data_IF_899561819428
#
_entry.id   IF_899561819428
#
_cell.length_a   1.000
_cell.length_b   1.000
_cell.length_c   1.000
_cell.angle_alpha   90.00
_cell.angle_beta   90.00
_cell.angle_gamma   90.00
#
_symmetry.space_group_name_H-M   'P 1'
#
loop_
_entity.id
_entity.type
_entity.pdbx_description
1 polymer ?
#
# COMPACT_ATOMS: atom_id res chain seq x y z
N UNK A 1 21.03 -22.92 18.81
CA UNK A 1 21.40 -21.98 17.49
C UNK A 1 21.31 -23.13 16.20
N UNK A 2 20.20 -22.90 15.71
CA UNK A 2 20.19 -24.09 14.25
C UNK A 2 21.72 -22.80 12.78
N UNK A 3 21.96 -24.17 12.31
CA UNK A 3 23.38 -23.73 12.07
C UNK A 3 22.92 -24.22 10.41
N UNK A 4 22.73 -23.42 9.32
CA UNK A 4 22.84 -23.32 7.51
C UNK A 4 24.02 -23.62 6.93
N UNK A 5 24.39 -24.21 5.99
CA UNK A 5 25.08 -24.29 4.73
C UNK A 5 25.19 -23.07 3.46
N UNK A 6 26.08 -22.49 3.51
CA UNK A 6 26.28 -21.72 2.56
C UNK A 6 26.43 -21.81 1.09
N UNK A 7 25.29 -22.11 0.23
CA UNK A 7 25.81 -22.88 -1.23
C UNK A 7 25.50 -21.15 -2.66
N UNK A 8 25.62 -21.43 -3.38
CA UNK A 8 25.49 -20.33 -4.40
C UNK A 8 24.63 -19.32 -3.65
N UNK A 9 25.62 -18.44 -2.43
CA UNK A 9 24.71 -17.20 -2.22
C UNK A 9 23.23 -17.58 -1.30
N UNK A 10 22.86 -18.83 -0.96
CA UNK A 10 21.82 -19.19 -0.60
C UNK A 10 22.46 -19.87 1.05
N UNK A 11 21.97 -19.43 2.12
CA UNK A 11 21.81 -20.74 2.76
C UNK A 11 20.77 -21.55 3.79
N UNK A 12 21.14 -22.92 3.37
CA UNK A 12 20.56 -24.37 3.31
C UNK A 12 20.41 -24.36 4.25
N UNK A 13 19.20 -24.84 5.29
CA UNK A 13 18.96 -25.78 6.34
C UNK A 13 19.00 -26.93 5.85
N UNK A 14 20.02 -28.04 6.60
CA UNK A 14 20.04 -29.40 6.40
C UNK A 14 18.94 -29.27 7.71
N UNK A 15 17.81 -29.59 7.41
CA UNK A 15 16.85 -30.37 8.58
C UNK A 15 15.49 -31.29 7.99
N UNK A 16 15.44 -32.43 8.91
CA UNK A 16 14.23 -33.45 8.41
C UNK A 16 12.45 -32.79 9.12
N UNK A 17 12.19 -32.36 8.43
CA UNK A 17 10.91 -32.34 8.69
C UNK A 17 10.21 -33.35 9.26
N UNK A 18 9.87 -33.08 10.46
CA UNK A 18 8.65 -34.03 11.57
C UNK A 18 7.36 -33.94 10.76
N UNK A 19 6.99 -35.16 10.08
CA UNK A 19 5.42 -34.85 9.47
C UNK A 19 4.51 -34.96 10.22
N UNK A 20 4.26 -34.27 11.33
CA UNK A 20 3.27 -34.89 12.33
C UNK A 20 1.86 -34.08 11.43
N UNK A 21 0.97 -35.70 11.73
CA UNK A 21 -0.39 -35.35 11.01
C UNK A 21 -1.12 -34.13 12.27
N UNK A 22 -0.69 -32.55 11.75
CA UNK A 22 -1.86 -32.20 12.86
C UNK A 22 -3.04 -31.75 11.92
N UNK A 23 -4.43 -31.99 13.25
CA UNK A 23 -5.72 -31.96 12.36
C UNK A 23 -5.40 -30.41 12.62
N UNK A 24 -5.61 -29.77 11.57
CA UNK A 24 -5.69 -28.53 11.55
C UNK A 24 -7.91 -28.06 11.28
N UNK A 25 -8.18 -27.60 12.20
CA UNK A 25 -9.57 -27.49 12.24
C UNK A 25 -9.77 -26.15 10.88
N UNK A 26 -10.35 -26.78 9.51
CA UNK A 26 -10.49 -25.80 8.19
C UNK A 26 -12.30 -24.90 8.88
N UNK A 27 -12.03 -23.72 8.91
CA UNK A 27 -13.28 -22.97 9.01
C UNK A 27 -13.66 -22.95 7.40
N UNK A 28 -14.90 -23.19 7.41
CA UNK A 28 -16.18 -22.71 6.29
C UNK A 28 -16.33 -21.51 6.64
N UNK A 29 -15.41 -20.86 5.80
CA UNK A 29 -15.44 -19.30 5.16
C UNK A 29 -16.52 -18.86 4.23
N UNK A 30 -17.57 -18.08 4.57
CA UNK A 30 -18.30 -17.61 3.81
C UNK A 30 -17.41 -17.40 2.45
N UNK A 31 -18.37 -17.08 1.02
CA UNK A 31 -17.51 -16.23 0.00
C UNK A 31 -17.05 -14.47 0.38
N UNK A 32 -18.04 -14.30 1.07
CA UNK A 32 -17.41 -12.38 1.58
C UNK A 32 -16.44 -12.65 2.42
N UNK A 33 -16.36 -13.55 3.48
CA UNK A 33 -15.06 -13.66 4.08
C UNK A 33 -13.90 -13.98 3.37
N UNK A 34 -13.68 -14.96 2.73
CA UNK A 34 -13.06 -15.07 1.35
C UNK A 34 -12.35 -13.90 0.68
N UNK A 35 -13.38 -13.72 0.02
CA UNK A 35 -12.96 -12.13 -0.75
C UNK A 35 -12.44 -10.99 0.16
N UNK A 36 -12.70 -10.98 1.18
CA UNK A 36 -12.08 -10.17 2.13
C UNK A 36 -10.37 -10.03 2.60
N UNK A 37 -10.22 -11.72 2.55
CA UNK A 37 -9.07 -12.72 3.15
C UNK A 37 -8.42 -12.19 2.18
N UNK A 38 -8.70 -12.29 0.41
CA UNK A 38 -7.87 -11.99 -0.45
C UNK A 38 -7.58 -10.63 -0.78
N UNK A 39 -8.44 -9.74 -0.58
CA UNK A 39 -8.32 -8.40 -0.19
C UNK A 39 -6.87 -7.74 0.17
N UNK A 40 -7.61 -8.62 2.00
CA UNK A 40 -6.04 -8.34 2.86
C UNK A 40 -4.74 -8.58 2.03
N UNK A 41 -4.81 -9.98 1.85
CA UNK A 41 -3.38 -10.66 1.41
C UNK A 41 -2.62 -10.02 0.33
N UNK A 42 -3.86 -9.64 -0.65
CA UNK A 42 -2.99 -8.84 -1.83
C UNK A 42 -2.83 -7.17 -1.69
N UNK A 43 -2.81 -7.06 -0.46
CA UNK A 43 -2.87 -5.37 -0.36
C UNK A 43 -4.03 -4.52 -0.45
N UNK A 44 -4.89 -4.48 -0.22
CA UNK A 44 -6.15 -3.73 -0.54
C UNK A 44 -6.07 -3.98 -1.97
N UNK A 45 -6.84 -4.82 -2.40
CA UNK A 45 -6.93 -4.94 -4.30
C UNK A 45 -8.52 -4.61 -4.25
N UNK A 46 -8.49 -3.90 -5.50
CA UNK A 46 -10.38 -3.50 -5.68
C UNK A 46 -11.25 -4.77 -6.06
N UNK A 47 -12.14 -4.29 -5.84
CA UNK A 47 -13.17 -6.24 -5.84
C UNK A 47 -13.35 -6.21 -7.68
N UNK A 48 -12.77 -5.16 -8.71
CA UNK A 48 -12.33 -5.82 -9.93
C UNK A 48 -11.07 -6.71 -10.24
N UNK A 49 -10.51 -6.32 -9.60
CA UNK A 49 -8.60 -6.91 -9.58
C UNK A 49 -8.92 -8.43 -9.06
N UNK A 50 -9.62 -8.58 -7.78
CA UNK A 50 -10.16 -9.75 -7.75
C UNK A 50 -11.04 -11.06 -8.53
N UNK A 51 -11.93 -9.88 -8.95
CA UNK A 51 -12.92 -10.59 -9.92
C UNK A 51 -11.56 -11.35 -10.99
N UNK A 52 -10.60 -10.32 -11.47
CA UNK A 52 -9.98 -10.84 -12.58
C UNK A 52 -9.43 -11.95 -12.21
N UNK A 53 -8.63 -11.67 -10.99
CA UNK A 53 -7.85 -13.38 -10.71
C UNK A 53 -8.82 -14.52 -10.10
N UNK A 54 -9.97 -14.00 -9.90
CA UNK A 54 -10.86 -15.19 -9.74
C UNK A 54 -11.09 -15.80 -11.21
N UNK A 55 -11.53 -15.37 -12.40
CA UNK A 55 -11.72 -15.69 -13.37
C UNK A 55 -10.84 -16.42 -14.02
N UNK A 56 -9.50 -15.43 -14.07
CA UNK A 56 -8.45 -16.61 -14.36
C UNK A 56 -7.54 -18.23 -13.54
N UNK A 57 -8.28 -18.21 -12.36
CA UNK A 57 -8.42 -19.20 -11.77
C UNK A 57 -6.97 -18.86 -10.75
N UNK A 58 -6.58 -18.08 -10.76
CA UNK A 58 -5.53 -17.55 -9.71
C UNK A 58 -5.70 -17.92 -8.16
N UNK A 59 -6.91 -17.58 -7.53
CA UNK A 59 -7.13 -17.52 -6.28
C UNK A 59 -7.94 -18.91 -5.71
N UNK A 60 -7.00 -19.98 -6.44
CA UNK A 60 -7.51 -21.19 -6.02
C UNK A 60 -8.96 -21.79 -6.10
N UNK A 61 -9.54 -21.35 -7.69
CA UNK A 61 -10.89 -21.48 -7.37
C UNK A 61 -11.70 -21.00 -6.78
N UNK A 62 -11.51 -19.62 -6.01
CA UNK A 62 -12.45 -19.05 -5.42
C UNK A 62 -13.39 -17.98 -6.18
N UNK A 63 -14.60 -17.94 -6.26
CA UNK A 63 -15.52 -17.07 -6.90
C UNK A 63 -15.25 -16.13 -6.11
N UNK A 64 -15.16 -14.81 -6.70
CA UNK A 64 -14.96 -13.22 -5.68
C UNK A 64 -15.88 -12.58 -6.63
N UNK A 65 -17.46 -12.08 -6.14
CA UNK A 65 -18.20 -11.65 -6.44
C UNK A 65 -18.16 -9.95 -6.02
N UNK A 66 -18.20 -10.59 -4.59
CA UNK A 66 -18.74 -8.81 -3.84
C UNK A 66 -16.96 -8.58 -2.77
N UNK A 67 -17.39 -7.55 -2.48
CA UNK A 67 -16.17 -7.17 -1.51
C UNK A 67 -17.13 -6.14 -1.12
N UNK A 68 -16.61 -6.20 0.52
CA UNK A 68 -17.25 -4.84 1.41
C UNK A 68 -16.17 -3.87 1.51
N UNK A 69 -17.21 -2.53 2.21
CA UNK A 69 -15.84 -1.30 1.69
C UNK A 69 -15.12 -1.70 2.97
N UNK A 70 -13.85 -0.94 2.54
CA UNK A 70 -12.50 -0.77 3.33
C UNK A 70 -11.99 0.44 3.36
N UNK A 71 -12.34 0.84 4.68
CA UNK A 71 -11.73 2.31 4.87
C UNK A 71 -10.12 2.36 4.67
N UNK A 72 -9.59 1.47 5.12
CA UNK A 72 -7.92 1.66 4.74
C UNK A 72 -7.82 2.03 2.98
N UNK A 73 -8.62 1.15 2.41
CA UNK A 73 -8.54 1.17 0.90
C UNK A 73 -8.90 2.54 0.18
N UNK A 74 -9.81 3.10 0.68
CA UNK A 74 -9.94 4.46 0.54
C UNK A 74 -9.35 5.45 1.15
N UNK A 75 -8.66 5.23 2.07
CA UNK A 75 -7.56 6.53 2.64
C UNK A 75 -6.37 6.13 2.06
N UNK A 76 -6.19 5.39 1.70
CA UNK A 76 -5.13 4.76 1.21
C UNK A 76 -5.11 4.84 -0.02
N UNK A 77 -5.96 5.03 -1.18
CA UNK A 77 -5.85 5.38 -2.68
C UNK A 77 -6.71 6.53 -2.98
N UNK A 78 -7.10 7.51 -1.80
CA UNK A 78 -7.77 8.86 -2.30
C UNK A 78 -6.43 9.58 -3.12
N UNK A 79 -7.12 10.40 -4.20
CA UNK A 79 -6.05 11.27 -4.92
C UNK A 79 -6.46 12.39 -4.21
N UNK A 80 -5.68 13.35 -4.23
CA UNK A 80 -5.31 14.66 -3.87
C UNK A 80 -6.33 15.39 -4.97
N UNK A 81 -7.17 16.25 -4.52
CA UNK A 81 -8.04 17.05 -5.37
C UNK A 81 -7.42 17.97 -5.70
N UNK A 82 -7.51 18.45 -7.70
CA UNK A 82 -6.78 19.23 -7.83
C UNK A 82 -7.50 20.48 -7.35
N UNK A 83 -6.49 21.60 -7.26
CA UNK A 83 -6.64 22.82 -7.13
C UNK A 83 -7.30 23.74 -8.21
N UNK A 84 -8.06 24.54 -8.19
CA UNK A 84 -8.23 25.15 -9.37
C UNK A 84 -7.46 26.05 -9.85
N UNK A 85 -7.12 26.71 -11.11
CA UNK A 85 -6.19 27.38 -11.60
C UNK A 85 -6.08 28.77 -10.68
N UNK A 86 -5.42 29.14 -10.40
CA UNK A 86 -4.91 30.91 -9.72
C UNK A 86 -5.37 31.59 -11.22
N UNK A 87 -5.79 32.44 -11.17
CA UNK A 87 -5.66 33.50 -11.89
C UNK A 87 -4.71 34.61 -11.73
N UNK A 88 -3.53 34.34 -12.31
CA UNK A 88 -2.53 35.51 -11.70
C UNK A 88 -2.36 36.57 -12.91
N UNK A 89 -2.80 37.37 -13.40
CA UNK A 89 -2.54 38.31 -14.15
C UNK A 89 -2.19 39.83 -14.02
N UNK A 90 -1.23 40.56 -14.09
CA UNK A 90 -1.28 41.94 -13.86
C UNK A 90 -0.93 42.71 -14.89
N UNK A 91 -1.66 44.32 -15.02
CA UNK A 91 -1.76 44.84 -16.09
C UNK A 91 -0.65 45.91 -16.07
N UNK A 92 -0.33 46.38 -15.07
CA UNK A 92 0.36 47.62 -14.79
C UNK A 92 1.49 46.91 -13.59
N UNK A 93 2.83 47.69 -14.08
CA UNK A 93 4.34 47.70 -13.55
C UNK A 93 3.85 47.53 -11.45
N UNK A 94 4.74 46.49 -11.11
CA UNK A 94 3.82 46.11 -9.12
C UNK A 94 2.64 46.60 -8.90
N UNK A 95 1.59 45.76 -9.59
CA UNK A 95 0.09 45.48 -9.66
C UNK A 95 0.18 44.32 -8.69
N UNK A 96 1.45 43.51 -8.15
CA UNK A 96 1.07 42.21 -7.85
C UNK A 96 2.44 41.73 -7.30
N UNK A 97 2.80 41.34 -6.27
CA UNK A 97 4.29 41.63 -5.37
C UNK A 97 4.02 39.76 -4.98
N UNK A 98 4.47 38.90 -5.08
CA UNK A 98 4.67 38.07 -4.47
C UNK A 98 6.08 38.04 -3.49
N UNK A 99 5.59 38.07 -2.37
CA UNK A 99 6.42 38.05 -1.39
C UNK A 99 6.39 36.92 -0.46
N UNK A 100 7.76 35.84 0.00
CA UNK A 100 7.87 34.68 0.53
C UNK A 100 8.81 35.10 1.70
N UNK A 101 8.59 34.27 2.90
CA UNK A 101 9.31 34.04 4.40
C UNK A 101 10.07 33.04 3.90
N UNK A 102 11.66 33.11 3.78
CA UNK A 102 12.56 32.34 3.64
C UNK A 102 12.60 31.43 5.33
N UNK A 103 12.43 30.61 5.57
CA UNK A 103 12.24 29.76 6.85
C UNK A 103 14.16 29.33 7.65
N UNK A 104 14.08 29.29 8.88
CA UNK A 104 15.33 30.06 9.89
C UNK A 104 16.24 29.17 9.05
N UNK A 105 17.28 30.52 8.24
CA UNK A 105 18.26 29.56 8.17
C UNK A 105 19.44 29.40 9.14
N UNK A 106 20.53 27.89 9.38
CA UNK A 106 21.19 27.95 9.96
C UNK A 106 22.19 28.83 10.20
N UNK A 107 22.42 30.09 8.99
CA UNK A 107 23.25 30.79 8.79
C UNK A 107 23.04 31.73 10.03
N UNK A 108 23.73 32.19 10.83
CA UNK A 108 23.20 33.49 11.59
C UNK A 108 23.29 34.85 10.85
N UNK A 109 22.58 35.07 10.57
CA UNK A 109 22.54 36.79 9.63
C UNK A 109 23.84 37.76 10.48
N UNK A 110 24.53 38.27 9.41
CA UNK A 110 25.49 39.64 10.05
C UNK A 110 24.79 41.21 10.32
N UNK A 111 23.21 40.57 11.15
CA UNK A 111 22.53 42.09 11.54
C UNK A 111 22.37 42.22 13.18
N UNK A 112 23.17 41.08 13.80
CA UNK A 112 23.29 41.08 15.33
C UNK A 112 24.55 41.82 15.48
N UNK A 113 24.45 43.27 15.57
CA UNK A 113 25.12 43.64 17.18
C UNK A 113 24.69 43.41 18.64
#
# INVERSE_FOLDING_TARGET
MMKGKLQNGLYTLAGSTIVGSANASTVQLSNDDKARLWHMRLGHMSACGLEMLSNRNILEGEKINTLDFCEHSVLGKQKKVSFSTGKHNTRGVLDYIHSDLWSPSKLPSKGRK
#
